data_IF_764603978022
#
_entry.id   IF_764603978022
#
_cell.length_a   1.000
_cell.length_b   1.000
_cell.length_c   1.000
_cell.angle_alpha   90.00
_cell.angle_beta   90.00
_cell.angle_gamma   90.00
#
_symmetry.space_group_name_H-M   'P 1'
#
loop_
_entity.id
_entity.type
_entity.pdbx_description
1 polymer ?
#
# COMPACT_ATOMS: atom_id res chain seq x y z
N UNK A 1 25.94 -9.83 -20.51
CA UNK A 1 25.33 -8.36 -20.14
C UNK A 1 24.38 -8.34 -19.13
N UNK A 2 24.31 -8.07 -18.11
CA UNK A 2 23.29 -8.51 -16.96
C UNK A 2 23.00 -7.11 -16.95
N UNK A 3 21.71 -7.12 -17.72
CA UNK A 3 20.31 -6.11 -17.65
C UNK A 3 19.05 -6.40 -16.87
N UNK A 4 19.20 -5.55 -15.82
CA UNK A 4 18.40 -5.56 -14.68
C UNK A 4 16.75 -5.55 -16.11
N UNK A 5 15.68 -6.08 -15.78
CA UNK A 5 14.70 -6.27 -16.07
C UNK A 5 13.61 -5.18 -15.47
N UNK A 6 12.92 -4.66 -17.01
CA UNK A 6 12.26 -3.80 -16.35
C UNK A 6 11.29 -3.41 -14.81
N UNK A 7 10.43 -2.82 -14.44
CA UNK A 7 10.30 -3.18 -13.20
C UNK A 7 8.67 -2.74 -13.58
N UNK A 8 7.92 -3.58 -13.51
CA UNK A 8 6.12 -3.92 -13.52
C UNK A 8 5.73 -3.17 -12.33
N UNK A 9 4.34 -2.79 -12.83
CA UNK A 9 4.00 -2.70 -11.59
C UNK A 9 2.44 -2.17 -12.02
N UNK A 10 1.68 -2.88 -11.11
CA UNK A 10 0.17 -1.99 -11.13
C UNK A 10 -0.17 -1.72 -10.22
N UNK A 11 -0.88 -0.03 -10.71
CA UNK A 11 -1.77 0.53 -9.35
C UNK A 11 -3.12 0.15 -8.68
N UNK A 12 -2.50 -0.80 -7.35
CA UNK A 12 -3.88 -1.42 -6.95
C UNK A 12 -3.78 -1.04 -5.63
N UNK A 13 -5.23 -1.68 -5.15
CA UNK A 13 -5.57 -1.63 -3.45
C UNK A 13 -7.35 -1.61 -3.63
N UNK A 14 -8.00 -2.03 -2.73
CA UNK A 14 -9.27 -1.78 -2.76
C UNK A 14 -9.64 -2.83 -1.31
N UNK A 15 -10.62 -2.60 -0.75
CA UNK A 15 -11.38 -3.17 0.75
C UNK A 15 -10.41 -2.82 1.70
N UNK A 16 -9.47 -3.99 1.86
CA UNK A 16 -8.77 -3.63 3.35
C UNK A 16 -7.65 -3.86 2.86
N UNK A 17 -6.56 -3.90 3.80
CA UNK A 17 -5.19 -4.38 3.88
C UNK A 17 -5.00 -5.51 3.16
N UNK A 18 -5.45 -6.23 3.96
CA UNK A 18 -5.44 -7.99 4.08
C UNK A 18 -6.03 -8.35 2.53
N UNK A 19 -6.95 -8.07 2.13
CA UNK A 19 -7.60 -8.17 0.98
C UNK A 19 -6.18 -7.74 0.04
N UNK A 20 -6.33 -5.96 0.03
CA UNK A 20 -4.82 -5.25 -1.40
C UNK A 20 -3.69 -6.99 -0.95
N UNK A 21 -3.29 -6.98 0.43
CA UNK A 21 -1.70 -7.64 0.34
C UNK A 21 -2.01 -9.49 -0.41
N UNK A 22 -3.35 -9.61 -0.42
CA UNK A 22 -3.23 -10.44 -1.42
C UNK A 22 -3.41 -10.52 -2.70
N UNK A 23 -3.68 -9.38 -2.95
CA UNK A 23 -3.66 -9.13 -4.74
C UNK A 23 -2.06 -8.20 -4.45
N UNK A 24 -1.47 -7.63 -4.20
CA UNK A 24 -0.30 -7.70 -4.15
C UNK A 24 0.50 -9.18 -4.48
N UNK A 25 0.53 -9.65 -3.63
CA UNK A 25 1.27 -11.32 -4.01
C UNK A 25 1.27 -12.05 -4.61
N UNK A 26 -0.09 -11.75 -5.45
CA UNK A 26 -0.75 -12.85 -6.35
C UNK A 26 -0.22 -12.08 -7.71
N UNK A 27 0.35 -10.58 -7.62
CA UNK A 27 0.92 -9.95 -8.24
C UNK A 27 2.27 -10.05 -8.59
N UNK A 28 3.04 -10.26 -7.71
CA UNK A 28 4.57 -10.61 -7.68
C UNK A 28 4.70 -12.13 -8.23
N UNK A 29 3.57 -12.76 -7.87
CA UNK A 29 4.09 -14.48 -7.81
C UNK A 29 3.54 -14.60 -9.81
N UNK A 30 3.20 -13.78 -10.45
CA UNK A 30 2.97 -13.67 -11.77
C UNK A 30 4.03 -12.28 -12.67
N UNK A 31 4.69 -12.25 -11.50
CA UNK A 31 6.23 -11.58 -12.51
C UNK A 31 5.87 -10.31 -12.09
N UNK A 32 5.21 -9.34 -11.40
CA UNK A 32 5.63 -8.31 -11.17
C UNK A 32 6.71 -7.82 -10.26
N UNK A 33 7.32 -6.69 -10.31
CA UNK A 33 8.71 -6.27 -9.71
C UNK A 33 8.81 -5.23 -8.88
N UNK A 34 7.43 -4.76 -9.13
CA UNK A 34 7.33 -3.48 -8.14
C UNK A 34 5.56 -3.53 -7.55
N UNK A 35 5.83 -2.29 -7.06
CA UNK A 35 4.21 -2.38 -6.26
C UNK A 35 3.59 -0.62 -6.33
N UNK A 36 2.86 -0.30 -6.48
CA UNK A 36 2.08 0.91 -6.53
C UNK A 36 0.83 0.94 -6.06
N UNK A 37 0.95 1.67 -5.00
CA UNK A 37 -0.46 1.40 -3.45
C UNK A 37 -1.30 2.42 -3.96
N UNK A 38 -2.24 2.00 -4.34
CA UNK A 38 -4.10 3.15 -4.39
C UNK A 38 -4.50 3.16 -2.75
N UNK A 39 -4.55 4.46 -2.02
CA UNK A 39 -5.28 4.66 -1.21
C UNK A 39 -6.58 5.01 -1.09
N UNK A 40 -7.67 4.70 -0.36
CA UNK A 40 -8.93 4.95 -0.73
C UNK A 40 -9.28 6.54 -0.50
N UNK A 41 -9.98 7.43 -0.68
CA UNK A 41 -9.93 8.57 -0.63
C UNK A 41 -10.14 9.20 0.96
N UNK A 42 -10.75 8.43 2.13
CA UNK A 42 -10.74 9.02 3.29
C UNK A 42 -9.39 8.91 4.13
N UNK A 43 -8.07 7.40 3.21
CA UNK A 43 -6.90 7.65 3.39
C UNK A 43 -6.13 8.93 3.31
N UNK A 44 -6.25 8.98 2.14
CA UNK A 44 -5.45 10.13 1.13
C UNK A 44 -6.06 11.60 1.96
N UNK A 45 -7.11 11.83 2.01
CA UNK A 45 -8.12 13.24 2.76
C UNK A 45 -7.14 13.29 4.32
N UNK A 46 -6.88 12.39 5.05
CA UNK A 46 -6.50 11.83 6.40
C UNK A 46 -7.80 11.93 6.89
N UNK A 47 -8.53 11.27 7.00
CA UNK A 47 -9.99 10.65 7.71
C UNK A 47 -9.97 9.48 8.38
N UNK A 48 -9.93 9.04 9.26
CA UNK A 48 -10.01 7.52 9.80
C UNK A 48 -11.45 7.04 8.71
N UNK A 49 -11.44 5.62 9.08
CA UNK A 49 -12.00 4.80 8.07
C UNK A 49 -13.66 5.15 8.72
N UNK A 50 -13.56 5.51 10.25
CA UNK A 50 -14.92 5.25 11.21
C UNK A 50 -15.51 7.04 11.28
N UNK A 51 -14.58 7.92 10.53
CA UNK A 51 -15.34 9.53 10.31
C UNK A 51 -16.25 8.94 9.63
N UNK A 52 -17.36 10.51 9.96
CA UNK A 52 -18.54 10.04 9.09
C UNK A 52 -18.65 10.64 7.59
N UNK A 53 -17.57 11.38 7.47
CA UNK A 53 -17.43 12.01 6.13
C UNK A 53 -16.52 10.75 5.17
N UNK A 54 -15.93 9.78 5.59
CA UNK A 54 -15.50 8.29 5.06
C UNK A 54 -16.54 7.45 4.54
N UNK A 55 -17.61 7.52 4.84
CA UNK A 55 -18.81 6.83 5.26
C UNK A 55 -19.61 6.83 3.41
N UNK A 56 -19.55 5.48 2.80
CA UNK A 56 -19.31 5.68 1.34
C UNK A 56 -18.07 5.08 0.84
N UNK A 57 -17.01 5.83 1.33
CA UNK A 57 -15.52 5.94 0.39
C UNK A 57 -14.55 5.09 1.28
N UNK A 58 -14.88 4.03 2.22
CA UNK A 58 -13.53 3.41 2.76
C UNK A 58 -13.70 2.48 1.82
N UNK A 59 -12.41 1.96 0.82
CA UNK A 59 -11.68 0.61 0.23
C UNK A 59 -12.60 0.93 -1.04
N UNK A 60 -13.23 2.08 -1.54
CA UNK A 60 -13.81 1.63 -2.38
C UNK A 60 -12.87 2.16 -3.61
N UNK A 61 -12.19 3.20 -3.58
CA UNK A 61 -10.99 3.42 -4.44
C UNK A 61 -9.78 2.85 -4.71
N UNK A 62 -9.39 2.63 -3.28
CA UNK A 62 -8.05 2.13 -2.87
C UNK A 62 -8.19 1.33 -1.58
N UNK A 63 -7.19 1.19 -0.91
CA UNK A 63 -6.80 0.79 0.61
C UNK A 63 -7.06 1.76 1.63
N UNK A 64 -7.84 1.06 3.15
CA UNK A 64 -7.76 2.29 3.66
C UNK A 64 -6.59 1.91 4.26
N UNK A 65 -5.72 2.80 4.97
CA UNK A 65 -4.76 2.56 5.96
C UNK A 65 -4.92 3.87 7.25
N UNK A 66 -5.02 2.96 8.42
CA UNK A 66 -5.52 4.12 9.56
C UNK A 66 -4.52 4.50 10.62
N UNK A 67 -3.95 3.32 10.65
CA UNK A 67 -2.29 2.70 11.45
C UNK A 67 -1.44 1.78 11.48
N UNK A 68 -0.03 1.83 11.59
CA UNK A 68 1.12 1.10 11.24
C UNK A 68 0.45 -0.24 10.91
N UNK A 69 -0.63 -1.03 12.10
CA UNK A 69 -1.22 -2.10 12.26
C UNK A 69 -1.73 -2.86 10.60
N UNK A 70 -2.25 -1.37 10.01
CA UNK A 70 -2.44 -1.65 8.37
C UNK A 70 -1.80 -1.89 7.79
N UNK A 71 -1.00 -0.92 7.87
CA UNK A 71 0.56 -1.33 6.98
C UNK A 71 1.23 -2.72 6.57
N UNK A 72 1.39 -2.47 8.26
CA UNK A 72 2.04 -4.37 8.12
C UNK A 72 1.19 -5.28 7.79
N UNK A 73 -0.27 -5.46 8.02
CA UNK A 73 -1.11 -5.73 7.14
C UNK A 73 -0.98 -5.86 5.67
N UNK A 74 -0.84 -4.86 4.95
CA UNK A 74 -1.03 -4.72 3.78
C UNK A 74 0.43 -5.43 3.22
N UNK A 75 1.83 -4.95 3.53
CA UNK A 75 2.73 -5.77 3.66
C UNK A 75 3.32 -7.06 3.97
N UNK A 76 2.45 -7.68 4.80
CA UNK A 76 2.90 -8.79 4.92
C UNK A 76 3.51 -10.19 4.17
N UNK A 77 4.65 -10.53 4.11
CA UNK A 77 5.25 -11.71 3.46
C UNK A 77 5.54 -10.91 1.92
N UNK A 78 5.85 -9.19 2.07
CA UNK A 78 6.20 -9.29 0.69
C UNK A 78 7.54 -8.84 1.60
N UNK A 79 8.63 -8.79 0.33
CA UNK A 79 10.40 -8.90 0.44
C UNK A 79 10.50 -6.86 0.05
N UNK A 80 10.15 -5.90 1.00
CA UNK A 80 10.21 -4.86 0.92
C UNK A 80 11.53 -4.48 0.44
N UNK A 81 12.54 -5.08 1.00
CA UNK A 81 14.23 -5.00 0.62
C UNK A 81 14.58 -5.19 -1.10
N UNK A 82 13.42 -5.92 -1.76
CA UNK A 82 13.93 -6.54 -2.93
C UNK A 82 12.93 -5.37 -4.04
N UNK A 83 12.11 -5.17 -3.51
CA UNK A 83 10.55 -4.60 -4.28
C UNK A 83 10.47 -2.61 -4.09
N UNK A 84 10.29 -2.31 -5.48
CA UNK A 84 10.41 -0.85 -5.85
C UNK A 84 9.26 -0.41 -5.23
N UNK A 85 8.52 -0.11 -4.64
CA UNK A 85 7.14 0.31 -4.06
C UNK A 85 7.17 1.90 -4.48
N UNK A 86 5.56 2.24 -4.91
CA UNK A 86 5.43 3.84 -4.79
C UNK A 86 3.89 3.95 -4.52
N UNK A 87 3.70 5.20 -3.97
CA UNK A 87 2.23 5.54 -2.96
C UNK A 87 2.05 7.01 -4.21
N UNK A 88 0.54 6.75 -4.34
CA UNK A 88 0.07 8.30 -4.90
C UNK A 88 -0.91 8.59 -3.86
N UNK A 89 -0.76 9.54 -2.90
CA UNK A 89 -1.11 10.18 -1.48
C UNK A 89 -0.82 11.86 -1.85
N UNK A 90 -1.70 12.40 -1.22
CA UNK A 90 -1.66 14.11 -1.35
C UNK A 90 -1.08 14.38 -0.09
N UNK A 91 -2.60 15.24 1.04
CA UNK A 91 -1.95 16.32 2.42
C UNK A 91 -1.71 14.64 3.36
N UNK A 92 -1.80 13.62 3.33
CA UNK A 92 -1.22 12.49 3.95
C UNK A 92 0.26 11.72 4.00
N UNK A 93 0.56 12.14 2.82
CA UNK A 93 1.81 12.25 2.86
C UNK A 93 3.23 11.99 3.32
N UNK A 94 2.83 12.82 4.46
CA UNK A 94 4.38 12.60 5.60
C UNK A 94 3.76 11.41 6.62
N UNK A 95 2.41 11.13 6.72
CA UNK A 95 2.47 10.23 7.97
C UNK A 95 2.42 8.84 7.05
N UNK A 96 1.68 8.52 6.03
CA UNK A 96 2.29 7.08 5.17
C UNK A 96 3.53 7.11 5.30
N UNK A 97 4.43 7.77 4.65
CA UNK A 97 5.81 7.41 4.67
C UNK A 97 6.71 7.35 5.96
N UNK A 98 6.13 8.07 7.76
CA UNK A 98 6.85 7.75 8.07
C UNK A 98 6.07 6.19 8.63
N UNK A 99 4.73 5.86 8.20
CA UNK A 99 4.32 4.04 8.82
C UNK A 99 4.74 3.13 7.87
N UNK A 100 5.41 4.10 6.67
CA UNK A 100 6.23 2.53 5.68
C UNK A 100 7.54 2.80 6.48
N UNK A 101 8.29 3.94 6.78
CA UNK A 101 9.94 4.05 7.13
C UNK A 101 9.57 2.86 8.27
N UNK A 102 8.58 3.08 9.43
CA UNK A 102 8.20 2.44 10.62
C UNK A 102 8.53 0.71 10.14
N UNK A 103 7.67 0.36 9.37
CA UNK A 103 7.44 -1.37 9.04
C UNK A 103 8.60 -1.60 8.80
N UNK A 104 9.56 -0.74 7.56
CA UNK A 104 10.49 -1.16 6.79
C UNK A 104 11.54 -1.46 7.76
N UNK A 105 12.11 -0.34 9.14
CA UNK A 105 12.91 -0.84 10.08
C UNK A 105 12.70 -2.11 10.84
N UNK A 106 10.95 -2.29 10.92
CA UNK A 106 10.77 -3.95 11.74
C UNK A 106 11.39 -5.04 10.66
N UNK A 107 12.00 -4.88 10.01
CA UNK A 107 11.93 -5.88 8.30
C UNK A 107 13.28 -5.98 8.28
N UNK A 108 14.13 -5.28 9.21
CA UNK A 108 16.06 -5.08 9.12
C UNK A 108 15.87 -5.77 10.29
#
# INVERSE_FOLDING_TARGET
>A
MNSKPWIFRTYAGHSSASTSNKLFRDNLSKGQTGLSVAFDLPTQTGYDSDHQLARGEVGKVGVPINHLGDMRTLFKDIPLDKMNTSMTINATAPWLLALYVALSLIHI
#
